data_IF_745752077985
#
_entry.id   IF_745752077985
#
_cell.length_a   1.000
_cell.length_b   1.000
_cell.length_c   1.000
_cell.angle_alpha   90.00
_cell.angle_beta   90.00
_cell.angle_gamma   90.00
#
_symmetry.space_group_name_H-M   'P 1'
#
loop_
_entity.id
_entity.type
_entity.pdbx_description
1 polymer ?
#
# COMPACT_ATOMS: atom_id res chain seq x y z
N UNK A 1 -1.14 -16.72 22.27
CA UNK A 1 -2.12 -15.72 21.25
C UNK A 1 -1.51 -14.31 20.94
N UNK A 2 -1.02 -13.95 19.80
CA UNK A 2 -0.43 -12.62 20.02
C UNK A 2 -1.55 -11.62 20.43
N UNK A 3 -0.92 -10.39 20.73
CA UNK A 3 -1.67 -9.24 21.18
C UNK A 3 -1.87 -8.78 19.75
N UNK A 4 -3.30 -7.94 19.98
CA UNK A 4 -3.60 -6.71 18.65
C UNK A 4 -3.21 -5.39 19.45
N UNK A 5 -2.19 -4.65 18.70
CA UNK A 5 -1.83 -3.73 18.79
C UNK A 5 -2.18 -2.32 18.35
N UNK A 6 -3.02 -2.59 17.65
CA UNK A 6 -4.11 -1.16 16.86
C UNK A 6 -4.24 -0.26 17.88
N UNK A 7 -4.11 0.77 17.49
CA UNK A 7 -4.28 2.11 18.37
C UNK A 7 -6.02 2.75 17.61
N UNK A 8 -6.58 3.12 18.57
CA UNK A 8 -8.19 3.48 18.25
C UNK A 8 -8.30 4.96 18.89
N UNK A 9 -8.41 5.98 17.89
CA UNK A 9 -8.11 7.31 18.71
C UNK A 9 -8.86 8.12 17.99
N UNK A 10 -9.76 9.24 17.73
CA UNK A 10 -10.16 10.45 16.89
C UNK A 10 -9.27 11.15 16.22
N UNK A 11 -9.34 11.02 14.77
CA UNK A 11 -8.55 11.39 13.62
C UNK A 11 -8.48 13.22 13.91
N UNK A 12 -7.55 13.70 13.66
CA UNK A 12 -7.00 15.12 13.81
C UNK A 12 -6.57 15.39 12.69
N UNK A 13 -5.46 16.16 12.64
CA UNK A 13 -5.64 16.71 10.98
C UNK A 13 -4.56 15.54 10.10
N UNK A 14 -5.40 15.34 8.66
CA UNK A 14 -5.09 14.66 8.07
C UNK A 14 -3.86 15.68 6.93
N UNK A 15 -2.72 15.34 7.05
CA UNK A 15 -1.45 15.58 5.90
C UNK A 15 -1.27 14.57 4.70
N UNK A 16 -1.96 15.29 3.39
CA UNK A 16 -2.21 14.76 2.21
C UNK A 16 -0.61 14.39 1.97
N UNK A 17 0.35 13.48 1.54
CA UNK A 17 1.53 13.16 0.74
C UNK A 17 1.58 13.37 -0.42
N UNK A 18 2.34 13.35 -0.81
CA UNK A 18 2.99 14.26 -2.19
C UNK A 18 2.31 13.01 -3.47
N UNK A 19 2.38 13.79 -4.75
CA UNK A 19 1.59 13.64 -5.78
C UNK A 19 2.61 12.12 -6.01
N UNK A 20 3.72 12.03 -6.02
CA UNK A 20 4.33 10.77 -6.86
C UNK A 20 3.78 9.71 -5.80
N UNK A 21 3.34 9.78 -4.46
CA UNK A 21 2.74 8.80 -3.72
C UNK A 21 1.67 7.95 -3.76
N UNK A 22 0.53 9.15 -4.43
CA UNK A 22 -0.59 8.92 -5.25
C UNK A 22 -0.56 7.49 -6.13
N UNK A 23 -1.46 6.88 -5.99
CA UNK A 23 -1.29 5.69 -7.31
C UNK A 23 -0.10 5.20 -7.69
N UNK A 24 0.92 5.14 -6.53
CA UNK A 24 1.83 4.55 -6.83
C UNK A 24 2.08 3.49 -7.96
N UNK A 25 1.35 2.33 -7.70
CA UNK A 25 1.50 1.18 -8.21
C UNK A 25 0.97 1.16 -9.92
N UNK A 26 0.07 1.54 -9.63
CA UNK A 26 -0.30 1.98 -10.87
C UNK A 26 0.31 2.69 -11.92
N UNK A 27 0.60 3.80 -11.41
CA UNK A 27 1.96 5.11 -12.04
C UNK A 27 2.97 4.70 -12.38
N UNK A 28 3.64 3.47 -11.56
CA UNK A 28 5.16 2.62 -11.91
C UNK A 28 4.83 1.25 -11.85
N UNK A 29 3.97 0.80 -12.74
CA UNK A 29 4.14 -0.98 -12.59
C UNK A 29 5.50 -1.39 -12.93
N UNK A 30 6.38 -1.33 -13.60
CA UNK A 30 7.48 -1.31 -14.18
C UNK A 30 8.76 -1.23 -12.89
N UNK A 31 8.40 -0.57 -11.95
CA UNK A 31 9.40 -0.76 -10.71
C UNK A 31 9.83 -1.72 -10.15
N UNK A 32 11.17 -2.18 -9.92
CA UNK A 32 11.57 -3.19 -9.82
C UNK A 32 10.55 -4.09 -8.49
N UNK A 33 10.30 -3.59 -7.34
CA UNK A 33 9.70 -3.10 -6.47
C UNK A 33 8.23 -3.82 -7.00
N UNK A 34 7.33 -3.36 -7.36
CA UNK A 34 6.23 -3.54 -8.21
C UNK A 34 6.20 -4.91 -9.24
N UNK A 35 7.18 -4.73 -9.65
CA UNK A 35 7.03 -5.73 -10.72
C UNK A 35 7.09 -7.72 -9.81
N UNK A 36 8.27 -7.89 -8.90
CA UNK A 36 8.91 -8.78 -7.86
C UNK A 36 8.30 -8.61 -6.95
N UNK A 37 7.25 -7.89 -6.38
CA UNK A 37 6.32 -8.41 -5.06
C UNK A 37 4.86 -8.01 -5.11
N UNK A 38 4.35 -7.27 -5.79
CA UNK A 38 2.90 -6.16 -6.18
C UNK A 38 2.68 -7.35 -6.84
N UNK A 39 3.06 -7.26 -8.14
CA UNK A 39 2.53 -7.95 -9.24
C UNK A 39 1.81 -9.86 -8.91
N UNK A 40 2.59 -10.42 -8.45
CA UNK A 40 2.49 -11.47 -8.42
C UNK A 40 1.57 -12.20 -7.11
N UNK A 41 1.28 -11.31 -6.41
CA UNK A 41 0.16 -10.95 -4.88
C UNK A 41 -0.96 -10.77 -6.29
N UNK A 42 -0.83 -9.75 -6.79
CA UNK A 42 -2.20 -9.67 -7.69
C UNK A 42 -2.69 -11.01 -8.42
N UNK A 43 -1.89 -11.03 -8.99
CA UNK A 43 -1.91 -12.48 -9.75
C UNK A 43 -2.45 -13.49 -9.03
N UNK A 44 -2.06 -14.15 -8.13
CA UNK A 44 -2.75 -15.06 -6.72
C UNK A 44 -3.72 -14.61 -6.65
N UNK A 45 -4.18 -13.43 -6.39
CA UNK A 45 -5.48 -13.43 -5.60
C UNK A 45 -6.77 -13.17 -7.19
N UNK A 46 -6.37 -12.72 -7.90
CA UNK A 46 -7.57 -12.67 -9.56
C UNK A 46 -7.16 -13.31 -10.64
N UNK A 47 -6.34 -14.64 -10.19
CA UNK A 47 -5.91 -15.55 -11.93
C UNK A 47 -6.36 -16.83 -10.50
#
# INVERSE_FOLDING_TARGET
GDNIVTEVSELDVFYMAEDYHQNYYNNNPNQPYCAMLITPKLDKYFK
#
